data_IF_902335254546
#
_entry.id   IF_902335254546
#
_cell.length_a   1.000
_cell.length_b   1.000
_cell.length_c   1.000
_cell.angle_alpha   90.00
_cell.angle_beta   90.00
_cell.angle_gamma   90.00
#
_symmetry.space_group_name_H-M   'P 1'
#
loop_
_entity.id
_entity.type
_entity.pdbx_description
1 polymer ?
#
# COMPACT_ATOMS: atom_id res chain seq x y z
N UNK A 1 -0.32 -0.37 6.64
CA UNK A 1 -0.97 0.44 5.67
C UNK A 1 -0.65 -0.90 4.42
N UNK A 2 -1.72 -0.76 3.06
CA UNK A 2 -1.53 -1.45 2.64
C UNK A 2 -1.59 -0.13 1.30
N UNK A 3 -0.89 -0.37 0.03
CA UNK A 3 -0.84 -0.04 -1.32
C UNK A 3 -1.44 -1.42 -2.26
N UNK A 4 -2.69 -0.72 -2.69
CA UNK A 4 -2.91 -1.79 -3.60
C UNK A 4 -2.85 -1.50 -5.37
N UNK A 5 -2.65 -2.29 -5.98
CA UNK A 5 -2.10 -1.73 -7.45
C UNK A 5 -2.52 -3.25 -8.10
N UNK A 6 -2.36 -2.86 -9.79
CA UNK A 6 -3.36 -3.42 -11.13
C UNK A 6 -2.40 -5.29 -11.16
N UNK A 7 -2.88 -6.02 -11.52
CA UNK A 7 -4.48 -5.95 -11.88
C UNK A 7 -5.69 -7.15 -11.23
N UNK A 8 -5.06 -7.66 -10.38
CA UNK A 8 -5.95 -8.53 -9.50
C UNK A 8 -5.61 -8.15 -8.10
N UNK A 9 -6.49 -8.47 -7.23
CA UNK A 9 -6.57 -8.35 -5.91
C UNK A 9 -7.61 -9.65 -5.50
N UNK A 10 -6.82 -10.82 -4.44
CA UNK A 10 -7.68 -12.03 -4.76
C UNK A 10 -8.76 -11.42 -3.48
N UNK A 11 -9.60 -12.40 -3.46
CA UNK A 11 -11.19 -12.22 -2.51
C UNK A 11 -10.33 -12.23 -1.17
N UNK A 12 -9.67 -13.27 -1.01
CA UNK A 12 -8.89 -13.63 0.57
C UNK A 12 -8.19 -11.98 0.84
N UNK A 13 -6.97 -11.53 -0.05
CA UNK A 13 -6.46 -10.43 0.14
C UNK A 13 -7.49 -9.24 0.86
N UNK A 14 -8.80 -9.43 0.08
CA UNK A 14 -9.44 -8.14 0.07
C UNK A 14 -10.01 -8.18 2.21
N UNK A 15 -10.21 -10.06 2.10
CA UNK A 15 -10.93 -10.49 3.51
C UNK A 15 -10.25 -9.96 4.53
N UNK A 16 -8.75 -10.31 4.53
CA UNK A 16 -8.00 -9.97 4.93
C UNK A 16 -7.77 -8.35 5.49
N UNK A 17 -7.29 -7.71 4.58
CA UNK A 17 -7.61 -5.87 4.40
C UNK A 17 -8.89 -5.48 5.57
N UNK A 18 -9.71 -6.08 5.37
CA UNK A 18 -11.41 -5.69 6.44
C UNK A 18 -10.99 -6.38 7.57
N UNK A 19 -10.53 -7.46 7.55
CA UNK A 19 -10.82 -8.00 9.21
C UNK A 19 -9.06 -7.08 10.08
N UNK A 20 -8.15 -6.94 9.27
CA UNK A 20 -7.38 -6.44 9.82
C UNK A 20 -7.17 -4.87 9.92
N UNK A 21 -8.50 -4.44 9.61
CA UNK A 21 -8.87 -2.84 9.25
C UNK A 21 -7.61 -2.12 8.89
N UNK A 22 -7.31 -2.58 7.88
CA UNK A 22 -5.98 -2.30 7.40
C UNK A 22 -6.41 -0.55 6.32
N UNK A 23 -5.52 0.12 6.53
CA UNK A 23 -5.91 1.00 5.57
C UNK A 23 -5.26 1.06 4.47
N UNK A 24 -6.42 1.67 3.38
CA UNK A 24 -5.65 1.01 1.75
C UNK A 24 -4.77 2.84 1.15
N UNK A 25 -3.83 2.91 0.37
CA UNK A 25 -3.84 4.25 -0.45
C UNK A 25 -5.14 4.14 -1.78
N UNK A 26 -5.19 5.15 -1.44
CA UNK A 26 -6.74 4.64 -3.25
C UNK A 26 -5.69 5.27 -4.25
N UNK A 27 -5.68 4.29 -4.91
CA UNK A 27 -4.90 3.98 -6.64
C UNK A 27 -6.57 3.83 -7.31
N UNK A 28 -6.17 3.73 -8.80
CA UNK A 28 -7.40 3.73 -9.71
C UNK A 28 -8.25 2.67 -9.52
N UNK A 29 -7.31 1.68 -8.81
CA UNK A 29 -7.66 -0.07 -7.80
C UNK A 29 -9.25 0.52 -7.36
N UNK A 30 -9.35 1.19 -6.46
CA UNK A 30 -10.40 2.21 -5.78
C UNK A 30 -11.69 2.17 -6.34
N UNK A 31 -11.79 2.57 -7.59
CA UNK A 31 -13.21 2.84 -8.69
C UNK A 31 -13.30 1.14 -8.83
N UNK A 32 -12.84 0.33 -8.59
CA UNK A 32 -13.99 -1.23 -8.99
C UNK A 32 -14.33 -1.75 -8.15
N UNK A 33 -15.52 -2.23 -8.88
CA UNK A 33 -16.98 -2.75 -8.21
C UNK A 33 -16.26 -3.91 -7.38
N UNK A 34 -16.39 -4.00 -5.95
CA UNK A 34 -16.26 -5.03 -5.03
C UNK A 34 -15.33 -4.01 -4.07
N UNK A 35 -14.29 -3.22 -4.04
CA UNK A 35 -13.69 -2.59 -3.05
C UNK A 35 -14.16 -1.79 -1.98
N UNK A 36 -15.09 -1.17 -2.33
CA UNK A 36 -15.72 0.88 -2.31
C UNK A 36 -16.34 0.38 -0.85
N UNK A 37 -16.99 -0.71 -0.43
CA UNK A 37 -18.06 -0.39 0.70
C UNK A 37 -17.24 -0.81 2.22
N UNK A 38 -16.38 -1.73 2.61
CA UNK A 38 -15.92 -1.85 3.74
C UNK A 38 -14.44 -1.77 4.27
N UNK A 39 -13.53 -1.01 3.09
CA UNK A 39 -12.14 -0.94 3.26
C UNK A 39 -12.33 0.94 3.03
N UNK A 40 -11.17 0.61 4.41
CA UNK A 40 -10.83 2.69 4.33
C UNK A 40 -9.14 3.42 3.77
N UNK A 41 -10.01 3.78 1.71
CA UNK A 41 -9.39 4.00 1.22
C UNK A 41 -8.45 5.70 1.63
N UNK A 42 -7.48 6.36 1.54
CA UNK A 42 -6.55 7.24 1.88
C UNK A 42 -6.35 7.95 0.53
N UNK A 43 -6.42 9.13 0.74
CA UNK A 43 -5.67 9.70 -0.68
C UNK A 43 -4.43 9.71 -0.04
N UNK A 44 -3.43 10.58 -1.17
CA UNK A 44 -2.03 10.15 -1.10
C UNK A 44 -1.63 11.17 0.31
N UNK A 45 -2.28 11.85 0.23
CA UNK A 45 -1.79 12.82 1.30
C UNK A 45 -2.27 12.38 2.76
N UNK A 46 -3.65 12.03 2.91
CA UNK A 46 -4.25 11.23 3.96
C UNK A 46 -3.33 10.07 4.28
N UNK A 47 -2.88 9.67 3.90
CA UNK A 47 -2.27 8.31 3.95
C UNK A 47 -0.64 8.66 4.62
N UNK A 48 0.02 9.49 3.95
CA UNK A 48 1.06 10.17 4.38
C UNK A 48 0.97 10.63 5.88
N UNK A 49 0.10 11.47 6.34
CA UNK A 49 0.19 11.99 7.25
C UNK A 49 -0.57 11.01 8.64
N UNK A 50 -1.22 9.85 7.91
CA UNK A 50 -1.03 8.51 9.09
C UNK A 50 -0.65 7.80 9.22
N UNK A 51 0.50 7.92 8.07
CA UNK A 51 1.35 6.57 7.99
C UNK A 51 2.71 7.57 9.42
N UNK A 52 2.95 8.98 9.35
CA UNK A 52 3.77 9.92 10.33
C UNK A 52 2.80 9.69 11.04
N UNK A 53 1.94 10.00 11.45
CA UNK A 53 1.42 10.14 12.98
C UNK A 53 1.32 8.52 13.88
N UNK A 54 1.04 7.31 13.42
CA UNK A 54 1.08 6.06 13.26
C UNK A 54 2.84 5.84 13.77
N UNK A 55 3.76 6.55 14.05
CA UNK A 55 5.11 6.18 13.64
C UNK A 55 4.99 4.68 13.47
N UNK A 56 4.09 4.40 11.82
CA UNK A 56 4.17 3.03 11.75
C UNK A 56 5.85 2.84 10.74
N UNK A 57 6.07 1.87 10.63
CA UNK A 57 7.34 1.46 9.76
C UNK A 57 6.84 0.13 8.96
N UNK A 58 5.30 -0.09 8.54
CA UNK A 58 4.71 -1.35 8.15
C UNK A 58 3.81 -0.57 6.71
N UNK A 59 4.93 -1.26 5.88
CA UNK A 59 3.94 -1.02 4.46
C UNK A 59 3.37 -2.20 3.72
N UNK A 60 2.64 -2.82 2.92
CA UNK A 60 2.27 -3.73 2.47
C UNK A 60 1.72 -3.13 0.41
N UNK A 61 2.64 -4.09 0.17
CA UNK A 61 2.52 -3.49 -1.63
C UNK A 61 2.08 -5.24 -1.98
N UNK A 62 1.41 -5.22 -2.96
CA UNK A 62 0.49 -6.19 -4.16
C UNK A 62 1.84 -6.17 -5.09
N UNK A 63 2.04 -5.30 -5.65
CA UNK A 63 3.25 -4.46 -6.90
C UNK A 63 4.30 -4.01 -6.45
N UNK A 64 5.11 -4.09 -7.74
CA UNK A 64 6.51 -3.70 -7.89
C UNK A 64 6.21 -2.04 -8.35
N UNK A 65 4.85 -1.68 -8.47
CA UNK A 65 4.54 -0.25 -9.10
C UNK A 65 4.27 0.76 -7.38
N UNK A 66 4.24 0.12 -6.67
CA UNK A 66 4.13 0.33 -5.26
C UNK A 66 5.32 0.83 -4.53
N UNK A 67 6.44 0.70 -5.55
CA UNK A 67 7.82 0.57 -4.67
C UNK A 67 8.07 2.49 -5.60
N UNK A 68 7.44 2.83 -6.65
CA UNK A 68 7.78 3.92 -7.52
C UNK A 68 6.74 4.83 -6.58
N UNK A 69 5.47 4.92 -5.78
CA UNK A 69 4.59 5.73 -5.22
C UNK A 69 5.40 5.61 -3.82
N UNK A 70 5.96 4.73 -3.16
CA UNK A 70 6.41 5.19 -1.44
C UNK A 70 8.25 5.58 -1.97
N UNK A 71 8.96 5.36 -3.16
CA UNK A 71 9.85 6.33 -2.97
C UNK A 71 9.95 7.59 -3.58
N UNK A 72 9.04 7.77 -3.75
CA UNK A 72 8.62 9.64 -4.45
C UNK A 72 7.54 10.05 -2.86
N UNK A 73 7.11 9.04 -2.45
CA UNK A 73 6.10 10.01 -1.06
C UNK A 73 6.59 9.71 0.31
N UNK A 74 7.66 8.66 0.52
CA UNK A 74 8.17 8.44 1.63
C UNK A 74 9.84 8.20 1.75
N UNK A 75 10.09 9.27 0.95
CA UNK A 75 11.65 9.36 1.07
C UNK A 75 11.90 9.64 2.80
N UNK A 76 11.15 10.66 4.01
CA UNK A 76 11.71 10.81 5.11
C UNK A 76 11.66 9.63 6.02
N UNK A 77 11.33 8.53 5.56
CA UNK A 77 11.31 7.31 6.38
C UNK A 77 12.45 6.08 6.37
N UNK A 78 13.30 6.08 5.18
CA UNK A 78 14.42 5.08 4.62
C UNK A 78 13.70 4.11 4.26
N UNK A 79 12.48 3.88 4.21
CA UNK A 79 11.85 2.68 3.49
C UNK A 79 12.49 2.55 2.16
N UNK A 80 12.69 3.54 1.05
CA UNK A 80 13.14 3.60 -0.31
C UNK A 80 14.23 2.98 -0.44
N UNK A 81 15.78 3.43 0.75
CA UNK A 81 16.89 3.24 0.70
C UNK A 81 16.60 1.51 0.89
N UNK A 82 15.67 1.17 1.64
CA UNK A 82 15.66 -0.28 2.05
C UNK A 82 15.47 -1.16 0.90
N UNK A 83 14.54 -0.69 0.02
CA UNK A 83 13.77 -1.66 -1.29
C UNK A 83 15.13 -1.41 -1.98
N UNK A 84 15.75 -0.23 -2.59
CA UNK A 84 16.83 -0.23 -3.79
C UNK A 84 18.06 -1.17 -3.19
N UNK A 85 17.93 -2.01 -2.03
CA UNK A 85 18.90 -2.60 -1.63
C UNK A 85 18.99 -4.00 -1.78
N UNK A 86 17.49 -4.58 -2.21
CA UNK A 86 17.04 -5.60 -2.30
C UNK A 86 17.19 -6.33 -3.85
N UNK A 87 18.17 -6.98 -4.11
CA UNK A 87 18.60 -7.49 -5.81
C UNK A 87 16.63 -8.40 -5.65
N UNK A 88 16.56 -7.66 -6.51
CA UNK A 88 14.93 -7.96 -7.21
C UNK A 88 14.95 -9.49 -7.79
N UNK A 89 15.97 -10.36 -7.48
CA UNK A 89 16.44 -11.51 -8.30
C UNK A 89 15.19 -13.10 -7.71
N UNK A 90 14.80 -12.78 -6.36
CA UNK A 90 13.99 -13.71 -6.00
C UNK A 90 12.99 -13.38 -4.79
N UNK A 91 11.42 -12.72 -5.35
CA UNK A 91 10.08 -13.05 -4.54
C UNK A 91 9.14 -13.11 -5.47
N UNK A 92 8.86 -14.23 -6.52
CA UNK A 92 7.47 -13.95 -6.85
C UNK A 92 6.78 -15.87 -5.66
#
# INVERSE_FOLDING_TARGET
MIILDEPYVSQILRDNIVEMNLSVLKYAASERPGFSKEMTFLEDVEFIELFKSKNSSKIYGNSENSFAWIANNLGFTGIPEKIETSDYSFLF
#
